data_IF_244550442262
#
_entry.id   IF_244550442262
#
_cell.length_a   1.000
_cell.length_b   1.000
_cell.length_c   1.000
_cell.angle_alpha   90.00
_cell.angle_beta   90.00
_cell.angle_gamma   90.00
#
_symmetry.space_group_name_H-M   'P 1'
#
loop_
_entity.id
_entity.type
_entity.pdbx_description
1 polymer ?
#
# COMPACT_ATOMS: atom_id res chain seq x y z
N UNK A 1 -23.24 30.86 -16.57
CA UNK A 1 -22.38 29.91 -17.90
C UNK A 1 -21.39 29.64 -17.53
N UNK A 2 -20.24 30.63 -17.32
CA UNK A 2 -18.83 30.25 -17.00
C UNK A 2 -18.91 29.13 -15.87
N UNK A 3 -19.96 29.29 -14.66
CA UNK A 3 -19.85 27.91 -13.84
C UNK A 3 -20.90 26.41 -14.21
N UNK A 4 -21.14 26.38 -15.18
CA UNK A 4 -21.49 25.40 -15.65
C UNK A 4 -20.73 24.51 -16.94
N UNK A 5 -20.23 25.36 -17.72
CA UNK A 5 -18.97 25.11 -18.59
C UNK A 5 -17.76 24.74 -17.81
N UNK A 6 -17.82 24.77 -16.65
CA UNK A 6 -16.45 24.38 -15.68
C UNK A 6 -16.82 23.23 -15.26
N UNK A 7 -18.20 22.56 -14.71
CA UNK A 7 -18.74 21.43 -14.31
C UNK A 7 -18.51 20.34 -15.17
N UNK A 8 -19.13 20.90 -16.58
CA UNK A 8 -18.80 19.92 -17.27
C UNK A 8 -17.99 19.16 -17.55
N UNK A 9 -16.60 20.02 -17.80
CA UNK A 9 -15.50 19.94 -17.92
C UNK A 9 -14.32 18.74 -16.95
N UNK A 10 -15.04 19.38 -15.45
CA UNK A 10 -14.40 18.44 -14.38
C UNK A 10 -14.79 17.46 -14.32
N UNK A 11 -16.20 17.36 -15.03
CA UNK A 11 -16.42 15.93 -14.82
C UNK A 11 -16.10 14.70 -15.70
N UNK A 12 -15.77 15.42 -16.89
CA UNK A 12 -14.93 14.69 -17.91
C UNK A 12 -13.12 14.14 -17.52
N UNK A 13 -12.77 15.22 -16.64
CA UNK A 13 -11.23 15.19 -16.63
C UNK A 13 -11.33 14.61 -14.70
N UNK A 14 -12.18 14.25 -14.68
CA UNK A 14 -12.33 13.42 -12.95
C UNK A 14 -11.50 12.20 -12.93
N UNK A 15 -11.54 11.07 -13.65
CA UNK A 15 -11.48 10.02 -14.00
C UNK A 15 -9.31 10.34 -14.07
N UNK A 16 -8.62 11.17 -14.77
CA UNK A 16 -7.72 11.64 -15.09
C UNK A 16 -7.14 12.24 -13.83
N UNK A 17 -7.80 13.26 -12.91
CA UNK A 17 -7.76 13.67 -11.96
C UNK A 17 -7.27 12.69 -10.05
N UNK A 18 -8.16 12.04 -10.53
CA UNK A 18 -8.82 10.74 -9.32
C UNK A 18 -7.28 9.66 -9.34
N UNK A 19 -6.67 8.76 -10.62
CA UNK A 19 -5.95 8.45 -10.94
C UNK A 19 -4.74 9.08 -11.19
N UNK A 20 -4.24 10.40 -11.15
CA UNK A 20 -3.35 11.18 -11.26
C UNK A 20 -2.84 10.94 -9.36
N UNK A 21 -3.96 11.48 -8.67
CA UNK A 21 -3.85 11.68 -7.35
C UNK A 21 -3.57 10.54 -6.56
N UNK A 22 -3.92 9.45 -7.21
CA UNK A 22 -3.56 8.14 -6.82
C UNK A 22 -1.91 7.30 -6.88
N UNK A 23 -1.83 8.00 -8.37
CA UNK A 23 0.00 7.84 -8.60
C UNK A 23 0.80 8.48 -7.85
N UNK A 24 0.88 9.40 -7.48
CA UNK A 24 1.32 10.46 -6.42
C UNK A 24 1.18 9.58 -5.16
N UNK A 25 0.22 9.01 -4.60
CA UNK A 25 0.36 8.98 -3.19
C UNK A 25 0.82 7.09 -3.41
N UNK A 26 1.23 6.22 -4.11
CA UNK A 26 1.00 5.05 -4.52
C UNK A 26 3.01 4.70 -4.94
N UNK A 27 3.28 5.64 -5.50
CA UNK A 27 4.66 5.50 -6.18
C UNK A 27 5.88 5.91 -5.13
N UNK A 28 5.30 6.80 -4.36
CA UNK A 28 6.50 7.74 -3.34
C UNK A 28 7.31 6.50 -2.35
N UNK A 29 6.62 4.95 -2.25
CA UNK A 29 7.25 4.33 -1.69
C UNK A 29 8.28 3.75 -2.39
N UNK A 30 7.76 3.07 -3.68
CA UNK A 30 8.77 1.96 -4.74
C UNK A 30 9.59 3.05 -4.84
N UNK A 31 9.44 3.96 -5.51
CA UNK A 31 11.07 5.04 -6.28
C UNK A 31 12.18 5.64 -5.34
N UNK A 32 11.46 5.63 -3.93
CA UNK A 32 12.42 5.65 -2.97
C UNK A 32 13.56 4.81 -2.36
N UNK A 33 13.22 3.33 -2.47
CA UNK A 33 13.74 2.52 -2.32
C UNK A 33 14.61 2.00 -2.74
N UNK A 34 14.78 2.01 -3.71
CA UNK A 34 16.65 1.90 -4.47
C UNK A 34 17.52 3.03 -3.71
N UNK A 35 17.34 4.28 -3.15
CA UNK A 35 17.88 5.01 -2.69
C UNK A 35 18.20 4.91 -1.21
N UNK A 36 17.96 3.95 -0.47
CA UNK A 36 18.28 3.68 1.03
C UNK A 36 20.01 3.40 1.17
N UNK A 37 20.56 2.55 0.96
CA UNK A 37 22.02 2.56 0.82
C UNK A 37 22.32 4.16 0.99
N UNK A 38 22.12 4.71 -0.47
CA UNK A 38 22.84 6.35 -0.57
C UNK A 38 22.53 7.26 0.97
N UNK A 39 21.30 6.84 1.23
CA UNK A 39 20.90 8.03 2.36
C UNK A 39 21.42 7.04 3.97
N UNK A 40 21.87 6.12 3.65
CA UNK A 40 22.51 5.20 5.14
C UNK A 40 23.54 6.30 5.21
N UNK A 41 24.81 6.42 4.07
CA UNK A 41 26.05 7.08 4.04
C UNK A 41 25.53 8.38 3.97
N UNK A 42 24.75 9.29 3.19
CA UNK A 42 24.29 10.73 3.32
C UNK A 42 24.61 11.32 5.30
N UNK A 43 23.27 10.05 5.87
CA UNK A 43 22.92 10.73 7.49
C UNK A 43 23.38 10.19 8.01
N UNK A 44 25.07 9.50 7.79
CA UNK A 44 25.73 8.36 9.11
C UNK A 44 24.76 7.43 9.71
N UNK A 45 23.92 7.00 9.05
CA UNK A 45 23.05 6.02 10.52
C UNK A 45 22.44 4.69 10.21
N UNK A 46 22.22 3.96 10.64
CA UNK A 46 22.31 2.42 10.59
C UNK A 46 20.85 2.24 9.52
N UNK A 47 21.37 0.82 8.91
CA UNK A 47 19.98 0.62 7.97
C UNK A 47 18.66 0.60 8.56
N UNK A 48 18.34 0.16 9.77
CA UNK A 48 17.38 -0.34 10.32
C UNK A 48 16.56 1.55 10.83
N UNK A 49 17.88 2.37 10.60
CA UNK A 49 17.19 3.92 11.04
C UNK A 49 16.81 4.61 9.52
N UNK A 50 16.89 3.74 8.16
CA UNK A 50 16.11 4.39 7.50
C UNK A 50 15.11 3.39 6.75
N UNK A 51 15.24 2.59 7.05
CA UNK A 51 13.57 1.55 6.94
C UNK A 51 12.88 1.99 8.00
N UNK A 52 12.72 2.84 9.08
CA UNK A 52 11.48 3.09 9.74
C UNK A 52 11.54 4.30 9.16
N UNK A 53 11.87 5.09 8.39
CA UNK A 53 11.24 5.94 7.18
C UNK A 53 10.02 5.61 6.27
N UNK A 54 10.02 4.53 6.21
CA UNK A 54 8.15 4.08 5.77
C UNK A 54 7.63 3.48 6.67
N UNK A 55 8.01 2.81 7.73
CA UNK A 55 7.44 2.13 8.59
C UNK A 55 6.71 3.79 9.44
N UNK A 56 7.30 5.08 9.54
CA UNK A 56 6.37 6.08 9.84
C UNK A 56 5.68 7.05 8.64
N UNK A 57 6.02 6.67 7.34
CA UNK A 57 4.86 6.65 6.24
C UNK A 57 3.26 6.10 6.89
N UNK A 58 3.72 4.45 7.27
CA UNK A 58 2.19 4.06 7.51
C UNK A 58 2.02 4.28 8.54
N UNK A 59 2.56 4.61 10.00
CA UNK A 59 1.80 5.58 11.12
C UNK A 59 1.12 6.28 11.13
N UNK A 60 1.55 7.54 10.03
CA UNK A 60 0.67 8.16 9.45
C UNK A 60 -0.22 8.00 8.26
N UNK A 61 -0.07 7.12 7.52
CA UNK A 61 -1.27 6.44 6.87
C UNK A 61 -2.09 5.89 8.31
N UNK A 62 -2.04 5.39 9.16
CA UNK A 62 -3.43 4.88 9.82
C UNK A 62 -4.01 5.37 10.57
N UNK A 63 -3.51 6.98 11.27
CA UNK A 63 -4.20 8.08 11.31
C UNK A 63 -4.73 9.11 10.85
N UNK A 64 -4.26 9.16 9.30
CA UNK A 64 -4.81 9.66 8.30
C UNK A 64 -6.34 8.67 7.65
N UNK A 65 -5.91 7.80 7.51
CA UNK A 65 -6.85 6.59 7.66
C UNK A 65 -8.32 6.12 8.55
N UNK A 66 -7.78 6.50 9.26
CA UNK A 66 -9.19 6.32 10.41
C UNK A 66 -10.09 7.57 10.18
N UNK A 67 -9.17 9.03 9.67
CA UNK A 67 -10.05 9.87 9.95
C UNK A 67 -10.92 10.82 8.86
N UNK A 68 -10.40 10.34 7.37
CA UNK A 68 -10.51 11.20 6.28
C UNK A 68 -11.64 10.60 5.94
N UNK A 69 -12.03 9.18 5.73
CA UNK A 69 -12.64 8.38 5.26
C UNK A 69 -14.30 9.15 5.94
N UNK A 70 -14.63 9.04 7.27
CA UNK A 70 -15.65 9.48 7.95
C UNK A 70 -15.82 11.28 8.07
N UNK A 71 -14.39 11.60 7.91
CA UNK A 71 -14.41 13.50 7.82
C UNK A 71 -14.94 13.62 6.58
N UNK A 72 -14.33 13.20 5.00
CA UNK A 72 -15.29 13.22 3.67
C UNK A 72 -16.68 13.11 3.62
N UNK A 73 -17.32 12.12 4.60
CA UNK A 73 -18.74 12.37 4.55
C UNK A 73 -19.59 13.64 5.00
N UNK A 74 -18.96 13.98 6.38
CA UNK A 74 -19.43 15.15 6.78
C UNK A 74 -19.23 16.85 5.94
N UNK A 75 -17.86 16.62 5.74
CA UNK A 75 -17.49 18.00 5.47
C UNK A 75 -17.09 18.21 3.93
N UNK A 76 -17.27 17.03 2.96
CA UNK A 76 -17.38 16.74 1.74
C UNK A 76 -16.38 16.02 0.83
N UNK A 77 -15.79 15.31 -0.19
CA UNK A 77 -15.25 14.76 -0.66
C UNK A 77 -13.80 15.63 -1.27
N UNK A 78 -14.32 16.92 -1.83
CA UNK A 78 -13.18 17.56 -2.34
C UNK A 78 -12.50 18.54 -1.21
N UNK A 79 -13.21 19.24 -0.26
CA UNK A 79 -12.15 19.54 0.69
C UNK A 79 -11.26 18.43 1.53
N UNK A 80 -11.75 17.40 1.96
CA UNK A 80 -10.95 16.48 2.39
C UNK A 80 -9.79 15.93 1.44
N UNK A 81 -9.94 15.97 0.68
CA UNK A 81 -8.83 15.78 -0.62
C UNK A 81 -7.67 16.41 -1.03
N UNK A 82 -8.44 17.98 -0.91
CA UNK A 82 -7.31 18.98 -1.48
C UNK A 82 -6.43 18.95 0.30
N UNK A 83 -6.84 18.85 1.65
CA UNK A 83 -6.39 19.20 3.00
C UNK A 83 -5.55 17.95 2.79
N UNK A 84 -6.04 16.60 2.62
CA UNK A 84 -5.12 15.73 2.40
C UNK A 84 -3.45 15.51 1.85
N UNK A 85 -4.02 15.92 0.00
CA UNK A 85 -3.18 16.65 -0.69
C UNK A 85 -2.11 17.62 -0.30
N UNK A 86 -2.74 18.20 0.23
CA UNK A 86 -1.58 19.98 0.73
C UNK A 86 -0.63 19.27 1.70
N UNK A 87 -1.14 18.06 3.03
CA UNK A 87 -0.45 17.33 3.73
C UNK A 87 0.80 16.04 2.98
N UNK A 88 0.42 15.94 2.13
CA UNK A 88 0.56 14.79 1.68
C UNK A 88 2.03 15.60 0.47
N UNK A 89 2.03 17.13 -0.16
CA UNK A 89 2.89 17.89 -0.55
C UNK A 89 3.34 18.60 0.04
N UNK A 90 3.71 18.68 1.46
CA UNK A 90 4.42 19.51 2.76
C UNK A 90 5.27 18.44 2.93
N UNK A 91 4.94 16.58 3.45
CA UNK A 91 5.60 15.90 3.87
C UNK A 91 6.53 15.80 2.35
N UNK A 92 6.07 15.39 1.13
CA UNK A 92 6.81 15.35 0.18
C UNK A 92 7.86 16.18 0.07
N UNK A 93 7.52 17.37 0.23
CA UNK A 93 8.96 18.85 0.18
C UNK A 93 9.35 19.16 1.46
N UNK A 94 9.08 18.35 2.26
CA UNK A 94 9.97 17.89 3.76
C UNK A 94 10.83 17.01 3.83
N UNK A 95 10.34 16.17 2.11
CA UNK A 95 11.64 14.77 2.06
C UNK A 95 12.69 15.85 1.53
N UNK A 96 12.34 15.93 0.75
CA UNK A 96 13.31 16.93 -0.21
C UNK A 96 14.54 17.70 0.23
N UNK A 97 13.98 18.68 1.38
CA UNK A 97 14.70 19.29 2.20
C UNK A 97 15.24 18.80 3.27
N UNK A 98 15.25 17.96 3.62
CA UNK A 98 15.52 17.09 5.11
C UNK A 98 16.66 17.40 5.70
N UNK A 99 17.30 18.21 6.59
CA UNK A 99 18.68 18.36 7.17
C UNK A 99 18.89 17.15 8.02
N UNK A 100 18.11 16.04 8.33
CA UNK A 100 18.76 15.09 9.09
C UNK A 100 17.54 14.07 9.15
N UNK A 101 18.02 12.59 9.48
CA UNK A 101 17.09 11.69 9.53
C UNK A 101 15.76 11.96 10.05
N UNK A 102 16.20 12.58 11.34
CA UNK A 102 14.60 12.84 11.74
C UNK A 102 13.77 13.64 11.51
N UNK A 103 14.35 14.80 10.95
CA UNK A 103 13.28 15.53 10.09
C UNK A 103 12.61 14.65 8.56
N UNK A 104 13.46 13.90 8.00
CA UNK A 104 13.04 12.72 6.74
C UNK A 104 11.98 12.44 7.97
N UNK A 105 12.21 11.40 8.75
CA UNK A 105 10.91 10.58 9.96
C UNK A 105 9.88 11.70 9.71
N UNK A 106 9.62 12.78 10.85
CA UNK A 106 8.81 13.66 10.60
C UNK A 106 7.67 13.76 9.23
N UNK A 107 8.54 13.96 8.16
CA UNK A 107 8.04 14.03 6.59
C UNK A 107 7.39 13.22 5.94
N UNK A 108 8.26 12.22 6.25
CA UNK A 108 7.78 10.88 6.03
C UNK A 108 6.31 10.27 6.52
N UNK A 109 6.23 10.97 8.01
CA UNK A 109 4.63 10.50 8.86
C UNK A 109 3.79 11.23 8.88
N UNK A 110 4.15 13.00 7.89
CA UNK A 110 2.65 13.82 7.55
C UNK A 110 2.72 13.48 5.95
N UNK A 111 3.54 13.01 5.09
CA UNK A 111 3.72 12.30 4.28
C UNK A 111 2.61 11.11 3.81
N UNK A 112 2.43 10.24 4.88
CA UNK A 112 1.64 8.88 5.27
C UNK A 112 0.22 9.45 5.68
N UNK A 113 0.29 10.22 6.30
CA UNK A 113 -0.92 10.88 6.72
C UNK A 113 -1.51 11.72 5.51
N UNK A 114 -1.19 12.54 4.93
CA UNK A 114 -1.92 13.21 3.34
C UNK A 114 -2.34 11.70 2.61
N UNK A 115 -1.52 10.78 2.38
CA UNK A 115 -1.77 9.65 1.31
C UNK A 115 -2.92 8.73 1.58
N UNK A 116 -2.67 8.81 3.03
CA UNK A 116 -4.14 8.40 3.18
C UNK A 116 -5.95 8.53 2.75
N UNK A 117 -5.85 9.81 2.60
CA UNK A 117 -6.58 9.79 1.48
C UNK A 117 -7.48 9.26 0.01
N UNK A 118 -6.34 8.58 -0.04
CA UNK A 118 -6.70 7.44 -1.03
C UNK A 118 -7.90 6.73 -0.94
N UNK A 119 -8.48 5.98 0.36
CA UNK A 119 -9.64 5.99 0.45
C UNK A 119 -10.82 7.07 -0.01
N UNK A 120 -10.89 7.96 0.23
CA UNK A 120 -11.49 8.96 -0.38
C UNK A 120 -11.81 9.17 -1.66
N UNK A 121 -10.69 9.07 -2.52
CA UNK A 121 -10.89 8.92 -4.02
C UNK A 121 -12.06 7.83 -4.31
N UNK A 122 -11.94 6.57 -3.78
CA UNK A 122 -13.02 5.26 -3.96
C UNK A 122 -14.37 5.67 -3.65
N UNK A 123 -14.38 6.58 -2.90
CA UNK A 123 -15.36 6.89 -2.56
C UNK A 123 -16.25 7.73 -3.10
N UNK A 124 -15.39 9.00 -3.76
CA UNK A 124 -15.58 10.08 -5.14
C UNK A 124 -16.15 9.04 -6.13
N UNK A 125 -15.57 7.63 -6.73
CA UNK A 125 -15.62 7.14 -7.65
C UNK A 125 -17.27 6.12 -7.36
N UNK A 126 -17.71 6.02 -6.29
CA UNK A 126 -18.71 5.45 -6.07
C UNK A 126 -19.71 6.43 -5.82
N UNK A 127 -19.66 7.36 -5.40
CA UNK A 127 -20.41 8.78 -5.58
C UNK A 127 -20.83 9.11 -7.01
N UNK A 128 -20.17 9.14 -7.64
CA UNK A 128 -19.48 9.63 -8.93
C UNK A 128 -20.53 8.64 -9.75
N UNK A 129 -20.08 7.34 -10.20
CA UNK A 129 -20.35 6.12 -11.12
C UNK A 129 -21.41 5.24 -10.31
N UNK A 130 -22.08 4.51 -11.08
CA UNK A 130 -23.08 3.67 -10.24
C UNK A 130 -22.64 2.28 -11.50
N UNK A 131 -22.92 1.35 -10.57
CA UNK A 131 -23.22 -0.17 -11.28
C UNK A 131 -21.84 -0.61 -12.29
N UNK A 132 -21.72 -1.12 -13.05
CA UNK A 132 -20.94 -1.78 -14.20
C UNK A 132 -19.41 -0.63 -14.38
N UNK A 133 -20.28 0.79 -14.37
CA UNK A 133 -19.20 1.66 -14.89
C UNK A 133 -18.29 1.96 -13.57
N UNK A 134 -18.76 2.18 -12.16
CA UNK A 134 -17.86 2.14 -11.44
C UNK A 134 -17.01 1.23 -11.14
N UNK A 135 -17.54 0.02 -11.10
CA UNK A 135 -16.49 -1.43 -11.23
C UNK A 135 -15.67 -1.44 -12.53
N UNK A 136 -16.01 -0.72 -13.65
CA UNK A 136 -15.15 -0.92 -14.79
C UNK A 136 -13.74 0.41 -14.39
N UNK A 137 -14.14 1.08 -13.89
CA UNK A 137 -13.36 2.40 -13.65
C UNK A 137 -11.91 2.26 -12.33
N UNK A 138 -12.87 1.40 -11.17
CA UNK A 138 -11.63 1.19 -10.10
C UNK A 138 -10.58 -0.06 -11.01
N UNK A 139 -11.66 -1.01 -11.85
CA UNK A 139 -10.40 -1.89 -12.72
C UNK A 139 -9.58 -1.26 -13.33
N UNK A 140 -9.99 -0.31 -14.05
CA UNK A 140 -8.67 0.32 -14.53
C UNK A 140 -7.53 1.04 -13.63
N UNK A 141 -8.46 1.83 -12.78
CA UNK A 141 -7.34 2.53 -11.88
C UNK A 141 -6.22 1.43 -11.08
N UNK A 142 -6.69 0.70 -10.76
CA UNK A 142 -6.35 -0.75 -9.89
C UNK A 142 -4.92 -0.63 -11.10
N UNK A 143 -5.48 -1.09 -12.34
CA UNK A 143 -4.38 -1.30 -13.94
C UNK A 143 -3.16 -0.57 -13.89
N UNK A 144 -3.52 0.62 -13.95
CA UNK A 144 -2.62 1.72 -13.62
C UNK A 144 -1.21 1.95 -12.60
N UNK A 145 -2.26 1.82 -11.34
CA UNK A 145 -1.49 1.68 -10.26
C UNK A 145 -0.43 0.39 -9.92
N UNK A 146 -1.03 -0.29 -10.70
CA UNK A 146 -0.08 -1.55 -10.85
C UNK A 146 0.55 -1.69 -11.39
N UNK A 147 1.12 -0.86 -12.78
CA UNK A 147 1.79 -0.61 -13.45
C UNK A 147 2.63 0.27 -12.96
N UNK A 148 2.20 1.49 -12.16
CA UNK A 148 2.85 2.39 -12.31
C UNK A 148 4.34 1.40 -10.37
N UNK A 149 3.66 1.01 -9.82
CA UNK A 149 4.16 0.38 -9.06
C UNK A 149 5.24 -0.76 -9.31
N UNK A 150 5.04 -1.22 -10.49
CA UNK A 150 6.27 -2.49 -10.72
C UNK A 150 7.31 -1.51 -11.80
N UNK A 151 6.88 -0.03 -12.07
CA UNK A 151 8.07 0.84 -12.76
C UNK A 151 8.89 1.82 -11.59
N UNK A 152 8.21 1.96 -10.98
CA UNK A 152 7.98 2.77 -9.54
C UNK A 152 10.04 2.73 -9.66
N UNK A 153 10.20 1.00 -9.29
CA UNK A 153 11.94 0.58 -8.62
C UNK A 153 12.84 1.11 -9.75
N UNK A 154 12.72 0.71 -10.76
CA UNK A 154 13.41 1.29 -12.14
C UNK A 154 13.45 2.56 -12.31
N UNK A 155 12.68 3.58 -12.26
CA UNK A 155 12.74 4.93 -12.45
C UNK A 155 13.38 5.44 -11.50
N UNK A 156 13.34 5.12 -10.17
CA UNK A 156 14.01 5.55 -8.62
C UNK A 156 15.69 4.82 -8.64
N UNK A 157 15.68 4.00 -9.57
CA UNK A 157 16.92 3.87 -9.36
C UNK A 157 18.10 5.16 -10.30
N UNK A 158 16.90 4.63 -11.62
CA UNK A 158 17.46 5.93 -12.93
C UNK A 158 17.44 7.37 -12.00
N UNK A 159 16.71 7.68 -11.52
CA UNK A 159 16.77 8.87 -10.77
C UNK A 159 17.93 9.53 -10.10
N UNK A 160 17.98 7.63 -8.94
CA UNK A 160 19.15 7.97 -8.08
C UNK A 160 20.28 7.83 -8.59
N UNK A 161 20.88 7.28 -9.54
CA UNK A 161 21.67 7.34 -10.45
C UNK A 161 22.38 8.82 -10.87
N UNK A 162 21.25 9.56 -11.60
CA UNK A 162 21.59 11.08 -12.08
C UNK A 162 21.86 12.07 -10.98
N UNK A 163 20.85 11.99 -10.10
CA UNK A 163 20.25 13.47 -9.47
C UNK A 163 20.62 12.99 -7.84
N UNK A 164 20.75 11.37 -7.50
CA UNK A 164 20.71 11.09 -6.04
C UNK A 164 19.55 10.79 -5.59
N UNK A 165 19.51 10.09 -4.30
CA UNK A 165 17.97 10.03 -3.37
C UNK A 165 17.40 11.31 -3.55
N UNK A 166 17.81 12.34 -3.17
CA UNK A 166 16.47 13.73 -3.01
C UNK A 166 16.16 13.88 -4.61
N UNK A 167 16.63 13.08 -5.46
CA UNK A 167 15.74 13.35 -7.10
C UNK A 167 14.44 12.60 -6.86
N UNK A 168 14.69 11.48 -6.07
CA UNK A 168 13.53 10.33 -6.04
C UNK A 168 12.06 11.57 -5.28
N UNK A 169 12.62 11.96 -4.06
CA UNK A 169 11.62 12.72 -3.38
C UNK A 169 11.27 13.69 -4.29
N UNK A 170 12.18 14.45 -4.89
CA UNK A 170 11.77 15.81 -5.41
C UNK A 170 10.45 15.00 -6.64
N UNK A 171 11.18 14.25 -7.45
CA UNK A 171 9.89 13.53 -8.59
C UNK A 171 8.49 13.83 -7.92
N UNK A 172 8.79 12.64 -6.42
CA UNK A 172 7.13 12.57 -6.02
C UNK A 172 6.87 13.77 -5.66
N UNK A 173 7.72 14.86 -5.00
CA UNK A 173 6.97 16.35 -4.88
C UNK A 173 6.56 17.00 -6.34
N UNK A 174 6.85 16.77 -6.81
CA UNK A 174 6.81 17.16 -8.43
C UNK A 174 4.94 16.89 -8.71
N UNK A 175 4.90 15.72 -8.67
CA UNK A 175 4.16 14.65 -8.99
C UNK A 175 2.39 15.52 -7.57
N UNK A 176 3.06 15.41 -6.58
CA UNK A 176 2.24 15.73 -5.81
C UNK A 176 1.66 17.29 -5.84
N UNK A 177 2.24 18.12 -6.21
CA UNK A 177 2.70 19.66 -6.67
C UNK A 177 1.73 19.64 -7.84
N UNK A 178 1.54 18.85 -9.26
CA UNK A 178 0.81 18.94 -9.74
C UNK A 178 -0.64 18.12 -9.30
N UNK A 179 -0.84 17.35 -8.95
CA UNK A 179 -2.06 16.76 -8.72
C UNK A 179 -2.93 17.85 -7.98
N UNK A 180 -1.79 17.99 -6.43
CA UNK A 180 -2.47 19.39 -5.63
C UNK A 180 -3.24 20.26 -6.54
N UNK A 181 -2.62 21.30 -7.21
CA UNK A 181 -3.00 22.47 -8.18
C UNK A 181 -4.30 21.65 -8.90
N UNK A 182 -4.29 20.42 -9.69
CA UNK A 182 -5.21 20.16 -10.72
C UNK A 182 -6.43 20.11 -9.75
N UNK A 183 -6.34 18.84 -8.61
CA UNK A 183 -7.64 18.92 -7.39
C UNK A 183 -8.44 20.14 -6.92
N UNK A 184 -6.85 21.31 -6.92
CA UNK A 184 -7.59 22.71 -6.30
C UNK A 184 -8.55 23.41 -6.92
N UNK A 185 -8.16 23.09 -8.36
CA UNK A 185 -9.42 23.81 -9.49
C UNK A 185 -9.99 23.32 -10.21
N UNK A 186 -9.93 22.00 -10.26
CA UNK A 186 -10.73 21.28 -11.27
C UNK A 186 -11.53 19.76 -10.38
N UNK A 187 -11.31 19.78 -9.22
CA UNK A 187 -12.00 18.73 -8.61
C UNK A 187 -13.22 19.27 -8.39
N UNK A 188 -14.53 18.54 -8.32
CA UNK A 188 -16.09 18.88 -8.42
C UNK A 188 -16.28 18.11 -6.63
N UNK A 189 -17.33 18.85 -6.03
CA UNK A 189 -18.08 18.57 -4.39
C UNK A 189 -18.57 17.19 -5.14
N UNK A 190 -18.63 15.97 -4.75
CA UNK A 190 -19.52 14.74 -5.22
C UNK A 190 -20.38 14.20 -3.98
N UNK A 191 -20.24 14.97 -2.44
CA UNK A 191 -20.89 14.53 -1.65
C UNK A 191 -21.85 15.79 -2.01
N UNK A 192 -23.53 15.35 -2.16
CA UNK A 192 -24.57 16.51 -2.01
C UNK A 192 -25.11 15.88 -0.81
N UNK A 193 -25.32 15.51 0.13
CA UNK A 193 -26.43 15.13 1.35
C UNK A 193 -25.04 15.26 2.36
N UNK A 194 -24.66 15.78 3.49
CA UNK A 194 -23.53 15.85 4.24
C UNK A 194 -24.25 15.26 5.56
N UNK A 195 -23.25 14.36 6.19
CA UNK A 195 -23.79 13.81 7.10
C UNK A 195 -23.17 14.61 8.33
N UNK A 196 -23.75 14.64 9.73
CA UNK A 196 -23.46 15.28 11.20
C UNK A 196 -22.31 14.77 11.44
N UNK A 197 -21.08 15.05 11.79
CA UNK A 197 -20.16 14.43 12.42
C UNK A 197 -20.73 14.12 13.93
N UNK A 198 -20.13 13.11 14.09
CA UNK A 198 -20.30 12.18 15.57
C UNK A 198 -19.50 11.80 15.29
N UNK A 199 -18.04 12.09 16.39
CA UNK A 199 -16.94 11.30 17.20
C UNK A 199 -17.65 10.10 17.88
N UNK A 200 -18.80 9.77 18.77
CA UNK A 200 -19.50 9.15 19.35
C UNK A 200 -19.91 7.60 18.36
N UNK A 201 -20.38 8.47 17.45
CA UNK A 201 -21.14 7.78 16.31
C UNK A 201 -20.00 6.98 15.67
N UNK A 202 -19.19 7.74 15.07
CA UNK A 202 -17.63 6.59 14.58
C UNK A 202 -16.60 6.21 15.55
N UNK A 203 -16.75 5.94 16.87
CA UNK A 203 -16.77 5.53 17.62
C UNK A 203 -17.17 4.04 17.93
N UNK A 204 -18.51 4.22 17.98
CA UNK A 204 -19.13 2.50 18.17
C UNK A 204 -18.79 2.11 16.90
N UNK A 205 -19.58 2.55 15.56
CA UNK A 205 -19.31 2.09 14.70
C UNK A 205 -17.37 1.07 14.66
N UNK A 206 -16.75 1.85 14.78
CA UNK A 206 -15.18 1.45 15.05
C UNK A 206 -15.41 -0.13 15.89
N UNK A 207 -15.66 0.44 17.22
CA UNK A 207 -15.86 -1.02 18.42
C UNK A 207 -16.40 -1.83 17.55
N UNK A 208 -18.00 -1.87 17.56
CA UNK A 208 -18.32 -2.88 16.91
C UNK A 208 -17.64 -3.68 15.71
N UNK A 209 -16.77 -3.17 14.66
CA UNK A 209 -15.84 -3.68 13.62
C UNK A 209 -14.87 -4.38 14.50
N UNK A 210 -14.11 -4.08 15.52
CA UNK A 210 -12.81 -4.29 15.99
C UNK A 210 -13.44 -5.43 17.49
N UNK A 211 -14.55 -5.47 17.56
CA UNK A 211 -14.86 -6.85 18.27
C UNK A 211 -15.43 -7.63 17.61
N UNK A 212 -15.88 -8.16 16.19
CA UNK A 212 -16.18 -8.58 15.32
C UNK A 212 -15.06 -9.54 15.28
N UNK A 213 -14.46 -10.82 15.63
CA UNK A 213 -13.72 -12.05 15.56
C UNK A 213 -13.45 -12.29 13.43
N UNK A 214 -14.56 -12.58 13.11
CA UNK A 214 -14.43 -11.99 11.42
C UNK A 214 -13.86 -11.32 11.43
N UNK A 215 -14.40 -10.34 11.59
CA UNK A 215 -13.67 -8.69 10.54
C UNK A 215 -12.39 -8.23 11.05
N UNK A 216 -11.79 -8.95 12.13
CA UNK A 216 -10.53 -8.60 12.72
C UNK A 216 -9.65 -9.64 11.58
N UNK A 217 -10.13 -10.73 11.88
CA UNK A 217 -9.76 -11.96 11.44
C UNK A 217 -9.44 -11.81 9.54
N UNK A 218 -10.73 -11.58 9.21
CA UNK A 218 -10.54 -11.05 7.56
C UNK A 218 -9.57 -10.07 7.31
N UNK A 219 -9.91 -9.43 7.99
CA UNK A 219 -8.72 -8.01 8.37
C UNK A 219 -7.25 -8.29 8.34
N UNK A 220 -6.90 -8.97 9.17
CA UNK A 220 -5.25 -9.27 9.32
C UNK A 220 -4.78 -9.99 8.65
N UNK A 221 -5.57 -11.02 7.91
CA UNK A 221 -4.70 -12.03 6.68
C UNK A 221 -4.39 -11.44 5.32
N UNK A 222 -5.09 -10.20 4.95
CA UNK A 222 -4.24 -9.28 3.71
C UNK A 222 -3.21 -8.59 4.37
N UNK A 223 -3.52 -8.35 5.73
CA UNK A 223 -2.60 -7.16 6.21
C UNK A 223 -0.80 -7.92 7.05
N UNK A 224 -1.38 -9.17 6.81
CA UNK A 224 0.08 -10.27 7.50
C UNK A 224 0.55 -10.14 5.81
N UNK A 225 0.40 -10.84 4.81
CA UNK A 225 0.94 -10.79 3.58
C UNK A 225 1.36 -9.29 2.94
N UNK A 226 0.36 -8.34 3.33
CA UNK A 226 1.28 -7.00 2.90
C UNK A 226 2.60 -6.61 3.78
N UNK A 227 2.66 -7.25 5.02
CA UNK A 227 3.49 -6.64 5.94
C UNK A 227 4.56 -7.58 5.55
N UNK A 228 4.54 -8.77 5.47
CA UNK A 228 5.75 -9.81 4.98
C UNK A 228 6.18 -9.14 3.34
N UNK A 229 5.27 -8.81 2.85
CA UNK A 229 5.89 -8.71 1.73
C UNK A 229 6.88 -6.50 2.15
N UNK A 230 6.00 -5.64 2.75
CA UNK A 230 7.21 -5.01 2.90
C UNK A 230 8.31 -4.98 3.71
N UNK A 231 8.08 -5.91 4.83
CA UNK A 231 9.60 -5.95 5.41
C UNK A 231 10.23 -6.75 4.10
N UNK A 232 10.29 -7.05 3.25
CA UNK A 232 10.97 -7.80 2.25
C UNK A 232 11.60 -6.80 1.59
N UNK A 233 10.56 -5.71 1.30
CA UNK A 233 10.84 -4.89 0.03
C UNK A 233 11.70 -3.23 0.94
N UNK A 234 12.19 -3.45 2.18
CA UNK A 234 12.53 -2.54 2.59
C UNK A 234 14.20 -2.80 3.12
N UNK A 235 13.79 -4.20 3.39
CA UNK A 235 15.59 -4.79 3.19
C UNK A 235 16.27 -4.99 1.70
N UNK A 236 15.36 -5.01 0.93
CA UNK A 236 15.82 -4.98 -0.18
C UNK A 236 17.21 -4.55 -0.96
N UNK A 237 17.03 -3.06 -1.24
CA UNK A 237 18.25 -2.50 -1.52
C UNK A 237 19.48 -2.75 -0.92
N UNK A 238 19.54 -3.05 0.66
CA UNK A 238 20.73 -3.87 1.31
C UNK A 238 21.27 -5.01 1.21
N UNK A 239 20.28 -5.69 0.94
CA UNK A 239 20.19 -7.09 0.72
C UNK A 239 20.83 -7.35 -0.74
N UNK A 240 20.67 -6.90 -1.35
CA UNK A 240 20.47 -7.02 -3.39
C UNK A 240 22.29 -6.02 -3.36
N UNK A 241 22.25 -4.68 -2.90
CA UNK A 241 23.06 -3.86 -3.38
C UNK A 241 24.21 -4.28 -2.37
N UNK A 242 24.13 -4.14 -1.22
CA UNK A 242 25.33 -4.43 -0.53
C UNK A 242 25.84 -6.22 -0.12
N UNK A 243 24.55 -6.72 0.08
CA UNK A 243 25.80 -8.13 0.11
C UNK A 243 25.36 -8.71 -0.47
N UNK A 244 24.61 -8.88 -2.25
CA UNK A 244 24.76 -9.65 -3.09
C UNK A 244 25.79 -8.88 -3.96
N UNK A 245 26.18 -7.36 -3.38
CA UNK A 245 27.14 -6.53 -4.64
C UNK A 245 26.35 -6.42 -6.02
N UNK A 246 25.00 -6.10 -6.22
CA UNK A 246 24.40 -5.85 -7.32
C UNK A 246 24.49 -4.34 -7.62
N UNK A 247 24.08 -3.86 -8.90
CA UNK A 247 23.96 -2.77 -9.41
C UNK A 247 22.43 -2.20 -9.06
N UNK A 248 22.43 -0.99 -8.58
CA UNK A 248 21.29 -0.12 -8.49
C UNK A 248 19.91 -0.72 -9.32
N UNK A 249 20.47 -0.54 -10.85
CA UNK A 249 19.40 -1.31 -11.57
C UNK A 249 19.34 -2.86 -11.71
N UNK A 250 20.09 -3.77 -11.51
CA UNK A 250 19.87 -4.87 -11.32
C UNK A 250 18.81 -5.32 -10.06
N UNK A 251 19.19 -4.42 -9.39
CA UNK A 251 18.00 -4.61 -7.81
C UNK A 251 16.84 -4.01 -8.74
N UNK A 252 16.47 -3.47 -8.91
CA UNK A 252 15.47 -2.46 -9.31
C UNK A 252 14.88 -3.64 -10.25
N UNK A 253 15.55 -4.43 -11.59
CA UNK A 253 14.62 -5.30 -11.97
C UNK A 253 14.63 -6.65 -11.64
N UNK A 254 15.00 -6.69 -10.28
CA UNK A 254 14.40 -8.03 -9.58
C UNK A 254 13.14 -7.55 -8.42
N UNK A 255 13.31 -6.21 -8.16
CA UNK A 255 12.16 -6.01 -7.49
C UNK A 255 10.82 -5.40 -8.38
N UNK A 256 11.45 -5.05 -9.71
CA UNK A 256 10.04 -5.58 -10.86
C UNK A 256 9.46 -6.47 -11.07
N UNK A 257 10.52 -7.01 -11.18
CA UNK A 257 10.09 -8.47 -11.37
C UNK A 257 9.34 -9.20 -9.75
N UNK A 258 9.56 -8.90 -8.59
CA UNK A 258 8.15 -9.66 -8.31
C UNK A 258 7.01 -8.72 -8.12
N UNK A 259 7.45 -7.39 -8.11
CA UNK A 259 6.11 -6.41 -8.20
C UNK A 259 4.96 -6.97 -9.71
N UNK A 260 5.87 -7.18 -10.60
CA UNK A 260 5.31 -7.14 -11.79
C UNK A 260 4.69 -8.43 -11.95
N UNK A 261 5.28 -9.87 -11.24
CA UNK A 261 4.68 -10.97 -10.86
C UNK A 261 3.01 -10.83 -10.14
N UNK A 262 3.22 -9.89 -9.19
CA UNK A 262 1.90 -9.13 -8.53
C UNK A 262 0.58 -9.03 -9.34
N UNK A 263 1.39 -8.21 -9.98
CA UNK A 263 0.64 -7.22 -11.03
C UNK A 263 -0.02 -7.76 -12.06
N UNK A 264 0.44 -8.62 -12.40
CA UNK A 264 0.36 -9.58 -13.76
C UNK A 264 -1.11 -10.45 -13.24
N UNK A 265 -0.48 -11.73 -11.85
CA UNK A 265 -1.67 -12.36 -11.46
C UNK A 265 -2.85 -11.63 -11.28
N UNK A 266 -2.63 -10.47 -10.36
CA UNK A 266 -4.12 -9.37 -10.12
C UNK A 266 -5.04 -9.18 -11.38
N UNK A 267 -4.35 -9.13 -12.61
CA UNK A 267 -5.06 -8.26 -13.49
C UNK A 267 -5.82 -9.50 -14.24
N UNK A 268 -5.52 -11.12 -13.73
CA UNK A 268 -6.74 -11.97 -13.87
C UNK A 268 -7.02 -12.74 -12.67
N UNK A 269 -7.57 -11.81 -12.10
CA UNK A 269 -7.70 -11.94 -10.34
C UNK A 269 -9.30 -12.20 -10.24
N UNK A 270 -9.83 -11.80 -11.15
CA UNK A 270 -11.55 -12.32 -11.05
C UNK A 270 -11.95 -13.22 -12.24
N UNK A 271 -11.10 -13.54 -13.49
CA UNK A 271 -11.02 -14.43 -13.98
C UNK A 271 -10.76 -15.81 -13.06
N UNK A 272 -9.83 -16.00 -12.36
CA UNK A 272 -9.64 -16.87 -11.65
C UNK A 272 -10.69 -17.39 -10.29
N UNK A 273 -11.01 -16.30 -9.74
CA UNK A 273 -12.40 -16.04 -9.06
C UNK A 273 -13.32 -16.55 -9.49
N UNK A 274 -13.88 -16.55 -10.37
CA UNK A 274 -14.71 -17.15 -11.60
C UNK A 274 -14.73 -18.78 -11.82
N UNK A 275 -13.10 -19.09 -11.95
CA UNK A 275 -12.58 -20.52 -12.65
C UNK A 275 -12.76 -21.22 -10.87
N UNK A 276 -12.03 -21.08 -9.81
CA UNK A 276 -11.99 -21.78 -8.64
C UNK A 276 -13.21 -21.53 -7.65
N UNK A 277 -13.72 -20.19 -7.60
CA UNK A 277 -14.50 -19.97 -6.59
C UNK A 277 -14.08 -19.34 -5.24
N UNK A 278 -14.37 -18.78 -4.47
CA UNK A 278 -13.88 -17.74 -3.39
C UNK A 278 -12.66 -18.39 -2.25
N UNK A 279 -13.24 -19.88 -1.72
CA UNK A 279 -12.76 -20.58 -0.70
C UNK A 279 -11.20 -21.55 -1.48
N UNK A 280 -11.27 -21.87 -2.71
CA UNK A 280 -10.11 -22.15 -3.62
C UNK A 280 -8.97 -21.12 -3.74
N UNK A 281 -9.73 -20.14 -4.07
CA UNK A 281 -8.75 -19.05 -4.73
C UNK A 281 -7.96 -18.70 -2.71
N UNK A 282 -8.56 -18.34 -1.79
CA UNK A 282 -8.47 -18.39 -0.40
C UNK A 282 -6.81 -19.69 -0.60
N UNK A 283 -7.51 -20.96 -0.20
CA UNK A 283 -6.74 -21.95 0.34
C UNK A 283 -5.37 -21.92 -1.02
N UNK A 284 -5.78 -22.31 -2.26
CA UNK A 284 -4.84 -21.89 -2.84
C UNK A 284 -3.48 -20.57 -3.42
N UNK A 285 -3.90 -19.37 -2.83
CA UNK A 285 -3.40 -18.47 -2.59
C UNK A 285 -2.15 -18.50 -1.29
N UNK A 286 -3.08 -18.75 -0.51
CA UNK A 286 -2.58 -19.21 0.71
C UNK A 286 -1.37 -20.23 0.92
N UNK A 287 -1.62 -20.98 0.23
CA UNK A 287 -0.62 -21.98 0.16
C UNK A 287 0.53 -21.71 -1.01
N UNK A 288 0.55 -20.98 -1.83
CA UNK A 288 1.38 -21.22 -2.87
C UNK A 288 2.51 -19.77 -2.00
N UNK A 289 1.82 -18.72 -1.23
CA UNK A 289 2.17 -18.03 -0.20
C UNK A 289 3.15 -18.50 0.72
N UNK A 290 2.65 -19.60 1.22
CA UNK A 290 3.57 -20.10 2.28
C UNK A 290 4.97 -20.55 1.47
N UNK A 291 4.34 -21.39 0.45
CA UNK A 291 5.44 -22.56 -0.53
C UNK A 291 6.28 -21.74 -0.69
N UNK A 292 6.16 -20.04 -1.26
CA UNK A 292 7.36 -18.84 -1.72
C UNK A 292 8.24 -18.34 -0.03
N UNK A 293 7.70 -18.67 0.68
CA UNK A 293 8.06 -18.43 2.04
C UNK A 293 8.96 -19.14 2.85
N UNK A 294 8.56 -20.61 2.56
CA UNK A 294 9.34 -21.66 2.90
C UNK A 294 10.54 -21.98 2.37
N UNK A 295 10.17 -21.66 0.55
CA UNK A 295 11.47 -21.64 -0.29
C UNK A 295 12.74 -20.79 -0.05
N UNK A 296 11.84 -19.42 0.37
CA UNK A 296 12.92 -18.03 1.14
C UNK A 296 13.35 -18.78 1.72
N UNK A 297 13.39 -19.37 3.29
CA UNK A 297 14.12 -19.84 4.10
C UNK A 297 14.78 -20.69 3.84
N UNK A 298 14.72 -21.97 3.24
CA UNK A 298 15.42 -22.93 2.77
C UNK A 298 16.45 -22.33 2.16
N UNK A 299 16.39 -21.51 0.89
CA UNK A 299 17.29 -21.49 0.01
C UNK A 299 18.44 -20.05 0.24
N UNK A 300 17.71 -19.56 1.46
CA UNK A 300 18.48 -18.45 2.15
C UNK A 300 19.83 -19.46 2.95
N UNK A 301 19.15 -20.24 3.47
CA UNK A 301 20.39 -21.22 4.34
C UNK A 301 21.23 -22.40 3.70
N UNK A 302 20.51 -22.60 2.36
CA UNK A 302 21.34 -23.63 1.32
C UNK A 302 22.50 -22.56 0.61
N UNK A 303 21.79 -20.94 -0.09
CA UNK A 303 22.56 -20.82 -0.84
C UNK A 303 22.34 -19.29 -0.45
N UNK A 304 22.88 -18.60 0.30
CA UNK A 304 22.86 -17.51 1.03
C UNK A 304 23.12 -16.15 0.31
N UNK A 305 23.95 -16.52 -0.98
CA UNK A 305 24.29 -15.15 -1.86
C UNK A 305 23.83 -15.31 -3.16
N UNK A 306 22.43 -16.07 -3.40
CA UNK A 306 21.78 -16.07 -4.64
C UNK A 306 20.84 -15.17 -4.85
N UNK A 307 20.75 -14.50 -5.59
CA UNK A 307 20.03 -13.33 -5.73
C UNK A 307 18.92 -13.50 -6.50
N UNK A 308 19.26 -14.52 -7.47
CA UNK A 308 17.98 -14.96 -7.95
C UNK A 308 17.32 -16.27 -7.61
N UNK A 309 17.74 -16.83 -6.74
CA UNK A 309 16.36 -17.53 -5.79
C UNK A 309 16.03 -16.99 -4.54
N UNK A 310 16.38 -15.97 -4.36
CA UNK A 310 15.57 -15.48 -3.23
C UNK A 310 14.29 -14.05 -4.34
N UNK A 311 14.79 -14.03 -5.11
CA UNK A 311 13.79 -13.20 -5.81
C UNK A 311 12.84 -14.02 -6.73
N UNK A 312 13.32 -15.37 -7.16
CA UNK A 312 12.37 -16.76 -7.07
C UNK A 312 11.01 -16.75 -6.25
N UNK A 313 11.87 -16.93 -4.95
CA UNK A 313 10.86 -17.45 -4.07
C UNK A 313 9.98 -16.22 -3.85
N UNK A 314 10.36 -15.03 -3.20
CA UNK A 314 9.46 -13.88 -3.48
C UNK A 314 8.24 -13.88 -4.87
N UNK A 315 8.89 -13.91 -5.70
CA UNK A 315 7.77 -14.10 -6.89
C UNK A 315 6.59 -15.09 -6.64
N UNK A 316 7.32 -16.34 -6.20
CA UNK A 316 6.11 -17.89 -5.46
C UNK A 316 4.97 -17.07 -4.70
N UNK A 317 5.81 -16.44 -3.61
CA UNK A 317 5.06 -15.70 -2.72
C UNK A 317 4.09 -14.28 -3.04
N UNK A 318 4.35 -13.30 -3.93
CA UNK A 318 3.65 -12.34 -4.68
C UNK A 318 2.80 -12.95 -5.52
N UNK A 319 2.68 -14.22 -6.25
CA UNK A 319 1.55 -14.53 -6.91
C UNK A 319 0.54 -15.54 -5.83
N UNK A 320 0.55 -15.96 -4.86
CA UNK A 320 -0.08 -16.24 -3.79
C UNK A 320 -1.05 -15.32 -3.09
N UNK A 321 -0.15 -13.97 -2.87
CA UNK A 321 -0.72 -13.16 -2.21
C UNK A 321 -1.82 -12.28 -3.20
N UNK A 322 -1.34 -12.13 -4.62
CA UNK A 322 -1.78 -11.64 -5.82
C UNK A 322 -3.64 -12.36 -5.88
N UNK A 323 -3.43 -14.08 -5.68
CA UNK A 323 -4.64 -14.59 -5.73
C UNK A 323 -5.41 -14.30 -4.63
N UNK A 324 -5.22 -14.45 -3.50
CA UNK A 324 -5.90 -14.29 -1.85
C UNK A 324 -6.44 -13.35 -1.87
N UNK A 325 -5.39 -12.12 -1.70
CA UNK A 325 -6.08 -10.42 -1.28
C UNK A 325 -7.21 -10.27 -1.93
N UNK A 326 -7.31 -10.17 -3.14
CA UNK A 326 -9.05 -9.74 -3.50
C UNK A 326 -10.09 -10.06 -3.08
N UNK A 327 -9.84 -11.10 -2.84
CA UNK A 327 -10.81 -11.83 -2.18
C UNK A 327 -11.35 -11.55 -0.70
N UNK A 328 -10.27 -12.04 0.35
CA UNK A 328 -10.07 -11.53 1.68
C UNK A 328 -11.01 -9.72 1.78
N UNK A 329 -10.31 -9.17 0.68
CA UNK A 329 -10.30 -7.30 0.92
C UNK A 329 -11.62 -7.34 0.65
N UNK A 330 -12.37 -8.16 -0.38
CA UNK A 330 -13.99 -7.85 -0.25
C UNK A 330 -14.91 -8.55 0.33
N UNK A 331 -14.33 -9.48 1.11
CA UNK A 331 -15.35 -10.03 2.04
C UNK A 331 -15.33 -9.54 3.70
N UNK A 332 -14.11 -9.24 3.55
CA UNK A 332 -13.60 -7.99 4.98
C UNK A 332 -14.95 -6.47 4.50
N UNK A 333 -14.94 -5.78 3.85
CA UNK A 333 -16.16 -4.55 3.61
C UNK A 333 -17.37 -4.86 3.46
N UNK A 334 -17.45 -6.46 3.50
CA UNK A 334 -18.64 -6.80 3.28
C UNK A 334 -19.61 -7.47 4.65
N UNK A 335 -18.76 -7.53 6.21
CA UNK A 335 -18.80 -8.56 6.87
C UNK A 335 -20.32 -7.47 7.77
N UNK A 336 -20.24 -6.29 7.03
CA UNK A 336 -21.03 -4.97 7.65
C UNK A 336 -21.75 -4.49 6.86
N UNK A 337 -22.44 -4.44 5.74
CA UNK A 337 -22.85 -4.05 4.53
C UNK A 337 -23.36 -2.17 4.93
N UNK A 338 -23.98 -2.40 6.19
CA UNK A 338 -24.49 -0.85 6.81
C UNK A 338 -23.39 0.20 6.86
N UNK A 339 -22.39 -0.11 7.46
CA UNK A 339 -20.90 0.45 7.25
C UNK A 339 -19.77 0.64 6.64
N UNK A 340 -19.64 -0.11 5.12
CA UNK A 340 -18.62 -0.53 4.34
C UNK A 340 -17.55 0.86 4.31
N UNK A 341 -17.85 2.33 4.77
CA UNK A 341 -16.79 3.63 4.68
C UNK A 341 -15.90 2.87 5.94
N UNK A 342 -16.42 3.03 7.00
CA UNK A 342 -16.12 2.72 8.64
C UNK A 342 -15.45 1.43 8.44
N UNK A 343 -15.83 0.26 7.70
CA UNK A 343 -15.09 -0.74 7.51
C UNK A 343 -13.73 -0.65 6.39
N UNK A 344 -14.06 0.15 5.30
CA UNK A 344 -12.65 0.13 4.21
C UNK A 344 -11.84 0.98 5.24
N UNK A 345 -12.14 2.16 5.97
CA UNK A 345 -11.05 2.87 6.44
C UNK A 345 -10.36 1.70 8.02
N UNK A 346 -11.83 1.18 8.44
CA UNK A 346 -10.66 0.16 9.91
C UNK A 346 -9.93 -0.72 9.25
N UNK A 347 -9.77 -1.58 8.15
CA UNK A 347 -9.21 -2.56 7.16
C UNK A 347 -8.06 -1.53 7.20
N UNK A 348 -8.10 -0.65 6.28
CA UNK A 348 -6.95 -0.02 5.89
C UNK A 348 -5.95 0.32 7.26
N UNK A 349 -6.56 0.95 8.11
CA UNK A 349 -5.86 1.13 9.40
C UNK A 349 -5.07 0.46 10.11
N UNK A 350 -5.91 -1.72 10.52
CA UNK A 350 -5.24 -2.28 10.78
C UNK A 350 -4.14 -2.79 9.67
N UNK A 351 -4.33 -2.54 8.26
CA UNK A 351 -3.05 -3.25 7.39
C UNK A 351 -1.61 -2.42 7.61
N UNK A 352 -2.09 -0.83 7.36
CA UNK A 352 -0.99 -0.07 7.82
C UNK A 352 -0.56 -0.57 9.21
N UNK A 353 -1.31 -0.50 10.33
CA UNK A 353 -0.67 -0.65 11.16
C UNK A 353 0.15 -2.13 11.50
N UNK A 354 -0.14 -2.82 10.72
CA UNK A 354 0.30 -4.25 11.20
C UNK A 354 1.91 -4.46 10.41
N UNK A 355 1.73 -3.33 9.19
CA UNK A 355 2.81 -3.27 8.40
C UNK A 355 3.86 -2.31 8.71
N UNK A 356 3.58 -1.40 9.60
CA UNK A 356 4.47 -0.36 10.24
C UNK A 356 4.79 -1.09 11.11
N UNK A 357 4.33 -2.07 12.11
CA UNK A 357 5.39 -2.73 13.05
C UNK A 357 5.77 -4.04 12.18
N UNK A 358 5.76 -4.77 11.28
CA UNK A 358 6.66 -5.58 10.55
C UNK A 358 8.13 -5.32 10.33
N UNK A 359 7.76 -3.56 10.03
CA UNK A 359 8.85 -3.07 8.77
C UNK A 359 9.60 -2.12 10.55
N UNK A 360 8.57 -1.94 11.28
CA UNK A 360 9.69 -1.26 12.69
C UNK A 360 10.80 -3.15 13.49
N UNK A 361 9.92 -4.12 13.02
CA UNK A 361 10.68 -4.97 13.63
C UNK A 361 11.66 -5.52 12.90
N UNK A 362 11.78 -5.46 11.72
CA UNK A 362 12.63 -4.91 10.14
C UNK A 362 13.96 -4.82 10.64
N UNK A 363 13.64 -3.64 10.71
CA UNK A 363 14.85 -2.48 11.27
C UNK A 363 15.74 -2.94 12.66
N UNK A 364 15.06 -3.92 13.41
CA UNK A 364 15.88 -4.31 14.69
C UNK A 364 16.55 -5.56 14.14
N UNK A 365 15.68 -6.70 13.43
CA UNK A 365 16.34 -7.99 13.09
C UNK A 365 17.33 -7.74 12.21
N UNK A 366 17.01 -7.35 10.99
CA UNK A 366 18.05 -7.18 9.77
C UNK A 366 19.19 -6.75 10.37
N UNK A 367 20.15 -7.60 9.89
CA UNK A 367 21.57 -7.56 10.08
C UNK A 367 22.69 -8.12 8.75
N UNK A 368 21.90 -7.48 7.36
CA UNK A 368 22.66 -7.90 5.97
C UNK A 368 22.40 -9.24 5.69
N UNK A 369 21.91 -10.30 6.28
CA UNK A 369 21.73 -11.33 5.73
C UNK A 369 20.41 -11.74 5.24
N UNK A 370 20.03 -12.39 4.08
CA UNK A 370 18.94 -13.11 3.34
C UNK A 370 17.87 -13.84 4.73
N UNK A 371 18.60 -14.98 5.50
CA UNK A 371 17.99 -15.50 6.67
C UNK A 371 17.22 -15.16 7.88
N UNK A 372 17.19 -13.58 7.91
CA UNK A 372 16.97 -12.67 9.20
C UNK A 372 15.41 -12.26 8.50
N UNK A 373 15.68 -11.12 7.17
CA UNK A 373 14.58 -10.96 6.69
C UNK A 373 13.35 -12.59 6.00
N UNK A 374 14.47 -13.67 5.77
CA UNK A 374 13.01 -14.61 5.29
C UNK A 374 12.45 -15.42 7.03
N UNK A 375 13.24 -15.32 7.73
CA UNK A 375 12.28 -15.61 9.02
C UNK A 375 11.25 -14.91 9.63
N UNK A 376 11.24 -13.48 9.11
CA UNK A 376 10.42 -12.31 9.67
C UNK A 376 9.43 -12.54 8.74
N UNK A 377 9.30 -13.12 7.33
CA UNK A 377 8.55 -13.33 6.28
C UNK A 377 7.82 -14.65 6.86
N UNK A 378 8.57 -15.26 6.53
CA UNK A 378 7.86 -16.40 7.25
C UNK A 378 6.84 -17.14 8.42
N UNK A 379 7.22 -15.58 9.30
CA UNK A 379 6.79 -15.60 10.62
C UNK A 379 4.90 -15.06 10.34
N UNK A 380 5.20 -13.71 9.57
CA UNK A 380 3.80 -13.29 9.54
C UNK A 380 3.04 -14.31 8.52
N UNK A 381 3.85 -14.89 7.94
CA UNK A 381 3.15 -15.62 6.60
C UNK A 381 2.30 -17.20 7.80
N UNK A 382 3.14 -17.73 8.64
CA UNK A 382 2.68 -18.65 9.97
C UNK A 382 1.12 -17.96 10.37
N UNK A 383 1.79 -16.58 11.02
CA UNK A 383 0.33 -16.14 11.69
C UNK A 383 -0.95 -16.16 10.57
N UNK A 384 -0.45 -15.43 9.49
CA UNK A 384 -1.21 -15.35 8.33
C UNK A 384 -2.38 -16.73 8.09
N UNK A 385 -1.40 -17.89 7.73
CA UNK A 385 -1.85 -19.18 8.45
C UNK A 385 -3.11 -19.99 9.09
N UNK A 386 -2.68 -19.31 10.15
CA UNK A 386 -3.25 -19.34 11.72
C UNK A 386 -4.54 -18.84 11.45
N UNK A 387 -4.58 -18.00 10.90
CA UNK A 387 -6.30 -16.95 11.04
C UNK A 387 -6.85 -17.53 9.58
N UNK A 388 -6.34 -17.92 9.14
CA UNK A 388 -7.02 -18.51 7.39
C UNK A 388 -7.77 -19.98 7.84
N UNK A 389 -6.60 -20.47 8.72
CA UNK A 389 -7.41 -21.83 8.91
C UNK A 389 -8.35 -21.57 9.69
N UNK A 390 -8.40 -20.39 10.72
CA UNK A 390 -9.47 -19.64 12.05
C UNK A 390 -11.13 -19.43 11.40
N UNK A 391 -10.52 -19.11 9.90
CA UNK A 391 -11.37 -18.85 8.92
C UNK A 391 -11.92 -20.02 8.43
N UNK A 392 -11.63 -20.70 7.95
CA UNK A 392 -12.08 -21.88 7.06
C UNK A 392 -12.48 -22.88 8.25
N UNK A 393 -11.73 -23.07 9.44
CA UNK A 393 -12.95 -24.22 10.17
C UNK A 393 -13.73 -23.49 11.20
N UNK A 394 -13.87 -22.36 11.03
CA UNK A 394 -15.26 -21.45 11.92
C UNK A 394 -16.48 -21.61 11.08
N UNK A 395 -17.61 -21.54 11.24
CA UNK A 395 -18.81 -21.46 11.03
C UNK A 395 -18.93 -20.31 9.98
N UNK A 396 -18.07 -19.51 10.46
CA UNK A 396 -17.80 -18.19 9.26
C UNK A 396 -16.97 -18.50 8.01
N UNK A 397 -16.75 -20.04 7.52
CA UNK A 397 -16.37 -20.28 6.11
C UNK A 397 -17.59 -20.08 5.21
N UNK A 398 -18.98 -20.39 5.70
CA UNK A 398 -19.91 -20.57 5.15
C UNK A 398 -20.72 -19.84 4.03
N UNK A 399 -20.02 -18.41 4.61
CA UNK A 399 -20.18 -17.38 3.96
C UNK A 399 -18.84 -16.61 3.10
N UNK A 400 -17.94 -16.90 2.72
CA UNK A 400 -16.82 -16.72 2.09
C UNK A 400 -17.10 -16.47 0.78
#
# INVERSE_FOLDING_TARGET
VIFLFINEKSQMLLPFLLILSLIAKFIEIDISVPSFPDMVRYFNVSEGTIQLTIAYNFLGFCIGGLFFGPLSECYGRRRIMIIGNTLLLIGAVGCVFAPSVFSLLISRFIQGIGASTSVVVFAIVADSYQGDKAIKFIGIMNSVLTVVMAIAPVLGSFINEIVGWRGNYATVAILCLISWVLLLFLLPETKKDRDIFSLKKMMKDYRKLLSSPRFVTLSLVPSLFSAAYMSFITCGPFLYMKTFGLSSTIYALHQGAIVGSFSLISLFSSKILKKLGAIWCVISGTSVGAIGSLLLVILSLIMPHSSYLVTLSMIIFSIGCAICQPVIFNASINVFPEIKGTASSALSFIRAFVMAIFISLTSYVYNGQAINISLLVLSAVALELIFTAYLLFSRSGENL
#
